data_IF_748206065914
#
_entry.id   IF_748206065914
#
_cell.length_a   1.000
_cell.length_b   1.000
_cell.length_c   1.000
_cell.angle_alpha   90.00
_cell.angle_beta   90.00
_cell.angle_gamma   90.00
#
_symmetry.space_group_name_H-M   'P 1'
#
loop_
_entity.id
_entity.type
_entity.pdbx_description
1 polymer ?
#
# COMPACT_ATOMS: atom_id res chain seq x y z
N UNK A 1 -25.19 -53.03 -54.12
CA UNK A 1 -24.94 -52.73 -52.51
C UNK A 1 -23.70 -53.32 -51.67
N UNK A 2 -22.47 -52.58 -50.82
CA UNK A 2 -22.57 -53.13 -49.81
C UNK A 2 -21.46 -52.15 -49.62
N UNK A 3 -20.81 -51.12 -48.75
CA UNK A 3 -20.27 -50.43 -48.19
C UNK A 3 -18.93 -50.65 -47.69
N UNK A 4 -17.95 -49.85 -48.29
CA UNK A 4 -16.63 -49.14 -47.48
C UNK A 4 -16.40 -48.56 -46.33
N UNK A 5 -16.09 -49.42 -45.46
CA UNK A 5 -15.41 -48.35 -43.82
C UNK A 5 -13.82 -48.77 -44.13
N UNK A 6 -13.42 -47.40 -44.59
CA UNK A 6 -12.45 -47.43 -43.72
C UNK A 6 -12.06 -46.30 -43.16
N UNK A 7 -12.01 -46.55 -41.94
CA UNK A 7 -11.90 -46.26 -40.07
C UNK A 7 -10.37 -44.95 -40.48
N UNK A 8 -10.61 -43.30 -40.39
CA UNK A 8 -9.99 -42.55 -40.13
C UNK A 8 -9.14 -42.15 -38.69
N UNK A 9 -8.56 -42.79 -38.09
CA UNK A 9 -7.97 -42.18 -37.20
C UNK A 9 -7.63 -40.70 -37.16
N UNK A 10 -8.30 -39.80 -36.47
CA UNK A 10 -7.49 -38.68 -36.31
C UNK A 10 -6.42 -38.56 -34.86
N UNK A 11 -5.16 -38.46 -35.17
CA UNK A 11 -4.40 -37.89 -34.10
C UNK A 11 -3.91 -36.06 -33.75
N UNK A 12 -4.65 -35.91 -32.53
CA UNK A 12 -4.62 -34.56 -32.22
C UNK A 12 -3.10 -34.59 -31.50
N UNK A 13 -2.20 -33.40 -32.35
CA UNK A 13 -1.51 -32.96 -31.42
C UNK A 13 -1.17 -31.69 -30.61
N UNK A 14 -1.67 -31.92 -29.50
CA UNK A 14 -1.68 -31.13 -28.50
C UNK A 14 -0.53 -29.87 -28.60
N UNK A 15 -0.52 -29.09 -28.64
CA UNK A 15 0.60 -27.86 -27.74
C UNK A 15 0.38 -27.53 -26.65
N UNK A 16 1.25 -28.48 -26.01
CA UNK A 16 1.58 -28.06 -24.43
C UNK A 16 2.30 -27.13 -24.01
N UNK A 17 1.52 -25.59 -23.51
CA UNK A 17 2.17 -24.69 -23.08
C UNK A 17 2.92 -24.64 -21.87
N UNK A 18 3.91 -25.03 -21.86
CA UNK A 18 4.87 -25.22 -20.19
C UNK A 18 4.29 -23.47 -19.77
N UNK A 19 3.90 -23.78 -18.22
CA UNK A 19 3.58 -22.71 -17.29
C UNK A 19 5.39 -22.01 -17.45
N UNK A 20 5.68 -20.85 -17.24
CA UNK A 20 6.56 -19.99 -16.74
C UNK A 20 7.31 -20.40 -15.44
N UNK A 21 7.92 -20.60 -14.87
CA UNK A 21 8.16 -20.92 -13.70
C UNK A 21 8.37 -19.72 -12.69
N UNK A 22 8.18 -19.89 -11.39
CA UNK A 22 7.56 -18.51 -10.03
C UNK A 22 9.26 -17.88 -10.58
N UNK A 23 9.32 -16.59 -10.59
CA UNK A 23 10.70 -15.50 -10.50
C UNK A 23 11.32 -15.98 -11.84
N UNK A 24 10.47 -16.41 -12.61
CA UNK A 24 11.49 -16.16 -14.31
C UNK A 24 10.66 -15.29 -14.85
N UNK A 25 11.16 -15.31 -16.22
CA UNK A 25 10.75 -14.18 -17.01
C UNK A 25 9.42 -14.83 -18.30
N UNK A 26 8.56 -14.34 -18.08
CA UNK A 26 7.68 -13.62 -18.62
C UNK A 26 7.54 -12.99 -19.85
N UNK A 27 7.74 -12.40 -20.13
CA UNK A 27 7.98 -10.80 -20.80
C UNK A 27 9.09 -9.57 -20.75
N UNK A 28 8.68 -8.75 -22.01
CA UNK A 28 9.63 -7.72 -22.26
C UNK A 28 9.23 -7.53 -23.55
N UNK A 29 9.92 -6.29 -24.25
CA UNK A 29 9.88 -5.79 -25.41
C UNK A 29 10.47 -6.71 -26.69
N UNK A 30 11.34 -7.45 -26.08
CA UNK A 30 12.33 -8.43 -26.98
C UNK A 30 11.69 -9.80 -26.67
N UNK A 31 11.39 -10.34 -26.06
CA UNK A 31 11.42 -11.68 -25.63
C UNK A 31 10.31 -12.10 -26.56
N UNK A 32 10.35 -13.59 -26.50
CA UNK A 32 9.81 -14.23 -27.31
C UNK A 32 8.90 -15.83 -26.66
N UNK A 33 9.76 -15.77 -25.37
CA UNK A 33 9.49 -17.09 -24.71
C UNK A 33 7.82 -16.97 -24.48
N UNK A 34 7.49 -18.17 -23.54
CA UNK A 34 5.68 -18.33 -23.05
C UNK A 34 5.85 -16.90 -21.93
N UNK A 35 4.63 -16.33 -21.68
CA UNK A 35 3.99 -15.38 -21.20
C UNK A 35 2.75 -15.74 -20.06
N UNK A 36 2.77 -16.71 -20.19
CA UNK A 36 1.91 -17.24 -18.79
C UNK A 36 2.88 -17.96 -17.81
N UNK A 37 2.20 -17.62 -16.57
CA UNK A 37 3.04 -18.01 -15.34
C UNK A 37 2.62 -19.30 -14.98
N UNK A 38 2.76 -19.56 -13.91
CA UNK A 38 2.43 -20.89 -13.26
C UNK A 38 1.08 -20.67 -12.30
N UNK A 39 0.34 -21.31 -12.35
CA UNK A 39 -0.95 -21.27 -11.67
C UNK A 39 -0.93 -20.65 -9.76
N UNK A 40 -1.62 -19.46 -9.85
CA UNK A 40 -1.04 -18.62 -8.72
C UNK A 40 -0.08 -17.56 -8.40
N UNK A 41 0.66 -17.14 -9.71
CA UNK A 41 1.58 -16.45 -10.14
C UNK A 41 1.04 -15.59 -10.81
N UNK A 42 2.03 -14.38 -11.49
CA UNK A 42 1.10 -13.23 -12.34
C UNK A 42 2.52 -12.82 -12.89
N UNK A 43 2.45 -12.72 -14.31
CA UNK A 43 3.30 -11.57 -15.51
C UNK A 43 3.87 -10.47 -14.94
N UNK A 44 4.59 -9.63 -13.57
CA UNK A 44 4.84 -8.86 -13.50
C UNK A 44 5.37 -7.99 -14.12
N UNK A 45 5.65 -6.81 -14.88
CA UNK A 45 6.55 -5.85 -15.61
C UNK A 45 7.07 -5.38 -14.49
N UNK A 46 8.52 -5.08 -14.93
CA UNK A 46 9.77 -4.83 -14.01
C UNK A 46 10.15 -3.89 -14.81
N UNK A 47 10.54 -3.91 -15.82
CA UNK A 47 10.61 -2.56 -16.54
C UNK A 47 10.46 -3.21 -18.08
N UNK A 48 11.02 -2.16 -19.58
CA UNK A 48 10.29 -2.27 -20.66
C UNK A 48 10.92 -3.47 -21.58
N UNK A 49 11.97 -4.35 -20.52
CA UNK A 49 12.62 -5.33 -21.51
C UNK A 49 12.57 -6.72 -20.38
N UNK A 50 11.93 -6.91 -19.55
CA UNK A 50 12.00 -7.85 -18.26
C UNK A 50 10.65 -7.91 -17.10
N UNK A 51 9.66 -8.98 -17.64
CA UNK A 51 8.57 -8.80 -16.89
C UNK A 51 8.93 -9.96 -16.54
N UNK A 52 8.45 -10.40 -14.97
CA UNK A 52 8.97 -11.49 -13.79
C UNK A 52 7.50 -12.30 -13.23
N UNK A 53 7.33 -13.45 -13.43
CA UNK A 53 5.98 -14.11 -12.91
C UNK A 53 6.90 -13.96 -11.24
N UNK A 54 5.41 -13.63 -10.51
CA UNK A 54 5.74 -13.51 -9.46
C UNK A 54 4.58 -14.01 -8.67
N UNK A 55 4.88 -14.87 -7.69
CA UNK A 55 4.10 -15.77 -6.49
C UNK A 55 2.77 -14.31 -6.03
N UNK A 56 1.53 -14.96 -6.40
CA UNK A 56 0.60 -13.71 -5.39
C UNK A 56 -0.25 -12.44 -6.70
N UNK A 57 0.79 -12.32 -7.83
CA UNK A 57 0.48 -11.82 -8.75
C UNK A 57 -0.62 -11.98 -9.23
N UNK A 58 -2.05 -11.07 -9.61
CA UNK A 58 -3.33 -12.28 -10.49
C UNK A 58 -2.45 -11.84 -11.82
N UNK A 59 -2.99 -13.33 -12.45
CA UNK A 59 -2.85 -13.54 -13.93
C UNK A 59 -3.52 -12.23 -14.51
N UNK A 60 -3.07 -11.50 -15.34
CA UNK A 60 -3.84 -10.73 -16.76
C UNK A 60 -4.92 -10.83 -16.75
N UNK A 61 -5.56 -10.10 -16.48
CA UNK A 61 -7.02 -10.40 -17.05
C UNK A 61 -7.17 -9.67 -18.72
N UNK A 62 -8.14 -10.72 -19.16
CA UNK A 62 -8.09 -9.70 -21.15
C UNK A 62 -8.59 -8.58 -21.26
N UNK A 63 -7.82 -8.31 -21.80
CA UNK A 63 -8.30 -6.60 -22.52
C UNK A 63 -9.32 -6.58 -22.90
N UNK A 64 -10.24 -5.23 -22.67
CA UNK A 64 -11.20 -4.69 -23.41
C UNK A 64 -10.82 -4.62 -24.26
N UNK A 65 -11.56 -4.98 -25.86
CA UNK A 65 -11.68 -4.23 -26.99
C UNK A 65 -11.82 -2.78 -26.94
N UNK A 66 -10.97 -1.46 -27.84
CA UNK A 66 -10.83 -0.71 -27.69
C UNK A 66 -12.50 -0.19 -28.00
N UNK A 67 -12.66 0.82 -26.94
CA UNK A 67 -14.56 1.38 -26.87
C UNK A 67 -14.01 2.81 -28.31
N UNK A 68 -14.77 3.55 -28.83
CA UNK A 68 -14.77 4.87 -30.01
C UNK A 68 -15.07 5.90 -28.65
N UNK A 69 -14.07 6.72 -28.99
CA UNK A 69 -13.75 8.29 -28.07
C UNK A 69 -15.32 9.13 -27.68
N UNK A 70 -15.45 9.02 -26.45
CA UNK A 70 -16.37 10.27 -26.36
C UNK A 70 -16.28 11.35 -26.92
N UNK A 71 -17.27 12.12 -27.68
CA UNK A 71 -16.92 13.62 -27.63
C UNK A 71 -17.13 14.42 -26.68
N UNK A 72 -16.43 15.54 -26.70
CA UNK A 72 -16.16 16.75 -26.10
C UNK A 72 -17.98 17.27 -25.67
N UNK A 73 -17.62 17.13 -24.09
CA UNK A 73 -19.02 17.60 -23.09
C UNK A 73 -18.17 19.32 -22.75
N UNK A 74 -19.17 20.57 -22.90
CA UNK A 74 -18.24 21.70 -22.54
C UNK A 74 -17.83 22.10 -21.08
N UNK A 75 -16.93 22.77 -21.11
CA UNK A 75 -15.79 22.81 -19.49
C UNK A 75 -16.99 23.68 -18.76
N UNK A 76 -17.02 23.09 -17.48
CA UNK A 76 -17.77 24.32 -16.35
C UNK A 76 -16.66 25.04 -16.31
N UNK A 77 -17.55 26.04 -16.26
CA UNK A 77 -17.15 27.45 -15.37
C UNK A 77 -16.54 27.50 -14.21
N UNK A 78 -15.33 27.92 -13.93
CA UNK A 78 -14.45 28.09 -12.71
C UNK A 78 -15.21 29.14 -11.63
N UNK A 79 -15.61 28.38 -10.53
CA UNK A 79 -15.89 28.85 -9.45
C UNK A 79 -14.47 29.36 -8.27
N UNK A 80 -14.27 30.14 -8.55
CA UNK A 80 -13.20 30.83 -7.47
C UNK A 80 -13.00 30.10 -5.91
N UNK A 81 -11.92 29.33 -5.33
CA UNK A 81 -11.88 29.40 -4.24
C UNK A 81 -12.60 30.07 -3.31
N UNK A 82 -12.66 29.75 -2.41
CA UNK A 82 -13.05 30.82 -1.26
C UNK A 82 -11.98 30.28 0.16
N UNK A 83 -11.35 30.84 0.57
CA UNK A 83 -10.20 30.73 1.61
C UNK A 83 -10.40 30.34 3.00
N UNK A 84 -9.97 28.63 3.10
CA UNK A 84 -10.49 28.11 4.45
C UNK A 84 -9.85 28.61 5.37
N UNK A 85 -10.49 29.50 6.23
CA UNK A 85 -9.87 29.88 7.49
C UNK A 85 -8.98 29.09 8.11
N UNK A 86 -7.42 29.32 8.24
CA UNK A 86 -6.46 28.54 9.38
C UNK A 86 -7.28 28.18 10.53
N UNK A 87 -6.69 26.77 10.37
CA UNK A 87 -7.33 25.54 11.45
C UNK A 87 -5.28 25.77 12.14
N UNK A 88 -5.65 26.02 13.57
CA UNK A 88 -4.30 25.77 14.37
C UNK A 88 -2.88 24.70 14.07
N UNK A 89 -2.66 25.02 13.29
CA UNK A 89 -0.80 24.61 12.88
C UNK A 89 -0.18 24.75 13.97
N UNK A 90 0.40 24.01 14.28
CA UNK A 90 1.43 24.57 15.90
C UNK A 90 2.47 24.89 15.29
N UNK A 91 2.39 26.11 16.44
CA UNK A 91 3.97 27.41 16.34
C UNK A 91 4.98 26.61 16.44
N UNK A 92 5.93 26.14 15.29
CA UNK A 92 7.22 25.78 15.28
C UNK A 92 7.64 25.77 13.61
N UNK A 93 8.90 25.77 14.06
CA UNK A 93 9.61 25.25 12.76
C UNK A 93 9.10 23.41 12.52
N UNK A 94 8.54 23.50 10.93
CA UNK A 94 8.58 21.80 10.90
C UNK A 94 9.68 21.35 10.53
N UNK A 95 9.73 19.66 10.55
CA UNK A 95 10.45 18.52 11.19
C UNK A 95 11.97 18.85 9.68
N UNK A 96 11.21 19.11 8.17
CA UNK A 96 11.95 19.72 7.57
C UNK A 96 12.26 18.37 6.77
N UNK A 97 13.10 18.39 5.07
CA UNK A 97 12.99 17.27 4.98
C UNK A 97 14.58 16.16 4.64
N UNK A 98 14.98 16.74 6.08
CA UNK A 98 16.50 15.62 6.67
C UNK A 98 15.81 14.79 7.29
N UNK A 99 16.17 13.68 7.86
CA UNK A 99 15.76 12.95 8.88
C UNK A 99 16.53 13.10 10.12
N UNK A 100 15.68 13.73 11.14
CA UNK A 100 16.32 14.41 12.51
C UNK A 100 16.82 12.59 13.41
N UNK A 101 17.57 12.77 14.31
CA UNK A 101 18.44 11.98 15.06
C UNK A 101 17.19 10.93 15.91
N UNK A 102 17.46 9.95 15.55
CA UNK A 102 16.12 9.10 16.45
C UNK A 102 15.58 8.61 16.16
N UNK A 103 14.67 9.54 14.72
CA UNK A 103 13.79 8.75 14.28
C UNK A 103 13.72 8.43 12.95
N UNK A 104 12.62 8.21 11.71
CA UNK A 104 12.21 7.25 10.68
C UNK A 104 11.51 7.49 10.06
N UNK A 105 11.57 7.54 8.55
CA UNK A 105 10.54 7.35 7.50
C UNK A 105 9.77 6.41 7.80
N UNK A 106 8.62 6.15 8.09
CA UNK A 106 7.79 4.78 8.03
C UNK A 106 6.79 4.85 6.53
N UNK A 107 7.45 3.63 5.59
CA UNK A 107 6.61 3.22 4.31
C UNK A 107 6.03 1.83 4.11
N UNK A 108 4.85 2.08 3.13
CA UNK A 108 4.50 0.62 3.02
C UNK A 108 5.52 0.29 1.62
N UNK A 109 5.99 -1.17 1.79
CA UNK A 109 7.00 -1.77 1.20
C UNK A 109 6.15 -2.66 -0.25
N UNK A 110 4.81 -2.72 -0.15
CA UNK A 110 4.23 -3.29 -1.31
C UNK A 110 3.23 -2.60 -2.32
N UNK A 111 3.22 -2.88 -3.27
CA UNK A 111 1.99 -2.51 -4.36
C UNK A 111 0.20 -2.63 -3.76
N UNK A 112 -0.20 -1.24 -3.85
CA UNK A 112 -0.04 -0.49 -4.90
C UNK A 112 0.50 0.77 -4.13
N UNK A 113 0.93 1.05 -2.91
CA UNK A 113 1.73 1.74 -1.75
C UNK A 113 3.34 1.29 -1.72
N UNK A 114 3.82 1.03 -2.46
CA UNK A 114 5.01 1.19 -2.22
C UNK A 114 6.20 2.53 -2.55
N UNK A 115 6.89 2.95 -1.51
CA UNK A 115 7.41 3.79 -1.59
C UNK A 115 6.33 5.16 -1.08
N UNK A 116 5.37 4.79 -0.31
CA UNK A 116 4.25 5.84 -0.26
C UNK A 116 4.52 5.88 1.88
N UNK A 117 4.22 6.90 2.04
CA UNK A 117 5.18 7.65 3.57
C UNK A 117 3.86 7.91 4.37
N UNK A 118 4.36 7.14 5.92
CA UNK A 118 3.32 7.53 6.73
C UNK A 118 3.59 9.58 7.15
N UNK A 119 2.35 9.97 6.70
CA UNK A 119 2.06 11.10 7.47
C UNK A 119 0.38 11.64 7.49
N UNK A 120 0.42 12.83 7.55
CA UNK A 120 -0.83 13.91 7.97
C UNK A 120 -1.51 14.46 6.93
N UNK A 121 -2.64 14.99 6.63
CA UNK A 121 -3.17 16.13 6.34
C UNK A 121 -4.21 16.93 6.71
N UNK A 122 -4.03 18.26 6.83
CA UNK A 122 -2.78 19.09 6.80
C UNK A 122 -1.46 18.40 6.98
N UNK A 123 -0.39 19.09 6.63
CA UNK A 123 1.34 18.34 7.31
C UNK A 123 1.25 19.12 8.45
N UNK A 124 1.84 17.50 9.29
CA UNK A 124 1.79 17.93 11.21
C UNK A 124 0.66 18.54 12.09
N UNK A 125 -0.73 18.06 11.60
CA UNK A 125 -1.56 18.76 11.92
C UNK A 125 -2.52 16.93 12.34
N UNK A 126 -3.37 16.75 13.49
CA UNK A 126 -4.22 15.75 14.00
C UNK A 126 -5.25 15.44 12.71
N UNK A 127 -5.46 14.30 12.62
CA UNK A 127 -6.48 13.64 11.58
C UNK A 127 -6.17 12.47 11.21
N UNK A 128 -6.31 11.98 10.34
CA UNK A 128 -6.50 10.62 10.18
C UNK A 128 -4.74 9.94 9.78
N UNK A 129 -4.34 8.98 9.99
CA UNK A 129 -3.30 8.61 9.21
C UNK A 129 -2.76 8.40 7.93
N UNK A 130 -2.38 9.03 7.03
CA UNK A 130 -2.39 8.47 6.13
C UNK A 130 -0.84 8.03 4.88
N UNK A 131 -1.01 7.03 4.08
CA UNK A 131 0.19 6.81 3.16
C UNK A 131 -0.03 7.27 2.29
N UNK A 132 1.35 8.25 2.10
CA UNK A 132 1.28 9.37 0.88
C UNK A 132 2.59 9.62 0.33
N UNK A 133 2.99 10.51 -0.76
CA UNK A 133 3.75 10.85 -1.30
C UNK A 133 5.66 10.86 -0.30
N UNK A 134 6.47 10.59 -1.25
CA UNK A 134 7.65 11.22 -0.24
C UNK A 134 7.81 12.47 -0.03
N UNK A 135 7.49 13.24 -0.67
CA UNK A 135 7.37 14.44 -0.78
C UNK A 135 7.28 15.45 1.12
N UNK A 136 6.17 14.34 1.44
CA UNK A 136 5.73 14.80 2.32
C UNK A 136 5.52 13.67 3.90
N UNK A 137 6.56 12.95 3.08
CA UNK A 137 6.83 12.26 4.46
C UNK A 137 6.39 12.82 5.78
N UNK A 138 6.22 12.07 6.87
CA UNK A 138 6.97 11.97 8.05
C UNK A 138 7.66 11.61 8.88
N UNK A 139 8.17 12.21 9.96
CA UNK A 139 9.18 11.84 10.67
C UNK A 139 8.86 10.91 11.74
N UNK A 140 8.65 9.59 12.22
CA UNK A 140 8.41 8.92 13.02
C UNK A 140 9.01 8.51 13.87
N UNK A 141 8.68 7.73 15.04
CA UNK A 141 9.77 7.04 15.94
C UNK A 141 8.43 5.84 17.13
N UNK A 142 8.65 4.73 17.51
CA UNK A 142 8.32 4.23 18.74
C UNK A 142 8.92 4.37 19.98
N UNK A 143 8.29 5.29 21.10
CA UNK A 143 8.45 5.46 21.91
C UNK A 143 7.83 5.26 23.14
N UNK A 144 8.13 3.90 23.61
CA UNK A 144 7.34 3.81 25.24
C UNK A 144 5.78 2.98 24.77
N UNK A 145 6.04 2.26 23.40
CA UNK A 145 5.04 1.56 23.19
C UNK A 145 3.73 2.65 21.72
N UNK A 146 4.25 3.80 21.64
CA UNK A 146 3.72 4.57 21.18
C UNK A 146 3.96 5.36 19.53
N UNK A 147 3.38 4.80 18.81
CA UNK A 147 4.09 5.93 17.68
C UNK A 147 3.63 7.09 17.63
N UNK A 148 4.66 7.64 17.85
CA UNK A 148 4.92 8.95 17.61
C UNK A 148 5.07 9.88 16.16
N UNK A 149 4.44 11.04 15.68
CA UNK A 149 5.04 11.62 14.66
C UNK A 149 5.44 13.17 14.71
N UNK A 150 6.98 13.02 14.85
CA UNK A 150 7.86 14.50 15.06
C UNK A 150 6.96 16.09 14.31
N UNK A 151 6.88 16.80 15.15
CA UNK A 151 5.94 18.14 14.26
C UNK A 151 7.27 19.03 14.76
N UNK A 152 8.42 19.21 15.67
CA UNK A 152 9.40 20.15 16.03
C UNK A 152 10.46 20.10 14.74
N UNK A 153 11.13 21.28 14.57
CA UNK A 153 12.03 21.45 13.73
C UNK A 153 13.58 20.84 14.46
N UNK A 154 14.72 20.82 13.49
CA UNK A 154 16.11 20.59 14.06
C UNK A 154 16.16 21.61 15.36
N UNK A 155 16.85 21.23 16.48
CA UNK A 155 17.75 21.92 17.35
C UNK A 155 15.95 22.17 18.50
N UNK A 156 14.74 22.06 17.85
CA UNK A 156 13.88 22.64 18.60
C UNK A 156 13.36 21.61 19.81
N UNK A 157 12.97 21.49 21.11
CA UNK A 157 12.66 20.73 21.86
C UNK A 157 11.30 19.71 21.22
N UNK A 158 11.59 18.05 21.32
CA UNK A 158 10.48 16.96 20.15
C UNK A 158 9.15 17.72 20.71
N UNK A 159 8.74 17.94 19.91
CA UNK A 159 6.86 17.90 20.10
C UNK A 159 6.58 16.98 19.01
N UNK A 160 5.33 16.08 19.51
CA UNK A 160 4.62 14.88 18.39
C UNK A 160 3.36 14.79 18.71
N UNK A 161 2.83 14.72 17.16
CA UNK A 161 1.74 13.65 17.46
C UNK A 161 1.61 12.68 17.60
N UNK A 162 1.19 11.50 18.13
CA UNK A 162 0.73 10.32 18.86
C UNK A 162 -0.56 9.75 17.73
N UNK A 163 0.07 8.60 17.16
CA UNK A 163 -0.73 7.75 16.20
C UNK A 163 -1.96 7.25 17.31
N UNK A 164 -3.39 6.99 16.97
CA UNK A 164 -3.82 6.57 18.11
C UNK A 164 -5.00 5.55 17.15
N UNK A 165 -4.90 4.67 17.92
CA UNK A 165 -5.35 3.83 17.02
C UNK A 165 -7.12 3.09 17.77
N UNK A 166 -8.41 3.43 17.06
CA UNK A 166 -9.52 3.17 17.36
C UNK A 166 -9.71 2.30 18.20
N UNK A 167 -10.53 2.18 19.09
CA UNK A 167 -11.32 0.64 19.92
C UNK A 167 -12.39 0.47 19.02
N UNK A 168 -13.24 1.32 18.30
CA UNK A 168 -14.41 0.84 17.58
C UNK A 168 -13.82 0.22 16.19
N UNK A 169 -14.20 -0.85 15.87
CA UNK A 169 -13.81 -1.73 14.68
C UNK A 169 -14.56 -0.97 13.53
N UNK A 170 -13.69 -1.27 12.12
CA UNK A 170 -14.17 -0.57 10.76
C UNK A 170 -14.15 -0.79 9.92
N UNK A 171 -14.40 -1.41 8.92
CA UNK A 171 -14.75 -2.28 7.53
C UNK A 171 -15.02 -3.64 7.16
N UNK A 172 -16.02 -4.16 8.01
CA UNK A 172 -16.37 -5.55 7.61
C UNK A 172 -15.97 -5.96 9.01
N UNK A 173 -16.13 -5.35 10.06
CA UNK A 173 -15.89 -5.31 11.50
C UNK A 173 -14.28 -6.41 11.83
N UNK A 174 -12.93 -5.94 10.49
CA UNK A 174 -12.07 -6.57 10.68
C UNK A 174 -10.93 -5.43 10.55
N UNK A 175 -11.29 -4.13 10.95
CA UNK A 175 -9.94 -3.19 11.27
C UNK A 175 -10.33 -1.88 12.45
N UNK A 176 -9.14 -1.48 12.78
CA UNK A 176 -9.51 -0.45 13.66
C UNK A 176 -8.68 0.76 12.55
N UNK A 177 -9.13 1.89 12.81
CA UNK A 177 -8.48 3.45 11.75
C UNK A 177 -7.75 3.82 12.64
N UNK A 178 -6.77 4.34 12.46
CA UNK A 178 -5.37 5.05 13.24
C UNK A 178 -5.79 6.66 12.66
N UNK A 179 -5.49 7.18 13.53
CA UNK A 179 -5.33 8.78 13.37
C UNK A 179 -4.34 9.41 13.95
N UNK A 180 -3.57 10.51 14.29
CA UNK A 180 -3.18 11.72 14.96
C UNK A 180 -4.02 12.53 15.75
N UNK A 181 -3.43 12.79 17.09
CA UNK A 181 -3.78 13.36 17.84
C UNK A 181 -2.95 14.16 18.47
N UNK A 182 -2.94 15.06 19.32
CA UNK A 182 -1.98 15.76 20.56
C UNK A 182 -2.09 15.23 20.94
N UNK A 183 -2.91 13.84 22.30
CA UNK A 183 -2.94 13.48 23.16
C UNK A 183 -2.84 11.76 23.18
N UNK A 184 -2.34 11.43 23.91
CA UNK A 184 -1.54 9.61 23.48
C UNK A 184 -3.16 9.09 23.87
N UNK A 185 -3.47 8.16 23.45
CA UNK A 185 -4.36 6.83 24.15
C UNK A 185 -3.73 5.72 24.80
N UNK A 186 -3.84 4.80 25.20
CA UNK A 186 -3.50 3.94 26.20
C UNK A 186 -4.09 2.43 25.56
N UNK A 187 -4.38 2.35 24.11
CA UNK A 187 -5.39 1.18 23.41
C UNK A 187 -4.15 0.77 22.86
N UNK A 188 -3.74 -0.35 22.92
CA UNK A 188 -2.90 -1.30 22.17
C UNK A 188 -1.39 -0.78 22.39
N UNK A 189 -0.35 -1.29 21.76
CA UNK A 189 0.93 -1.20 21.76
C UNK A 189 1.49 -1.19 20.60
N UNK A 190 2.17 -0.30 19.88
CA UNK A 190 3.13 0.14 18.80
C UNK A 190 5.15 -0.36 19.27
N UNK A 191 5.06 -1.58 18.25
CA UNK A 191 6.77 -2.40 18.58
C UNK A 191 7.12 -2.18 17.32
N UNK A 192 8.34 -2.52 16.81
CA UNK A 192 9.38 -2.73 15.99
C UNK A 192 9.60 -4.23 15.92
N UNK A 193 9.24 -4.75 14.89
CA UNK A 193 9.45 -6.54 15.06
C UNK A 193 10.42 -6.76 13.78
N UNK A 194 11.51 -6.24 13.86
CA UNK A 194 12.38 -6.01 12.85
C UNK A 194 12.28 -4.33 12.27
N UNK A 195 12.15 -4.38 11.11
CA UNK A 195 12.03 -3.15 10.63
C UNK A 195 10.25 -3.09 10.63
N UNK A 196 9.66 -3.94 10.90
CA UNK A 196 7.82 -4.03 10.29
C UNK A 196 7.25 -2.86 11.80
N UNK A 197 6.69 -1.88 11.56
CA UNK A 197 5.63 -1.27 12.81
C UNK A 197 4.84 -2.48 12.81
N UNK A 198 4.34 -2.79 13.98
CA UNK A 198 3.78 -3.57 14.40
C UNK A 198 3.56 -3.44 15.52
N UNK A 199 1.40 -3.51 15.77
CA UNK A 199 0.64 -3.06 16.54
C UNK A 199 -0.51 -4.08 17.28
N UNK A 200 -0.07 -4.09 18.24
CA UNK A 200 -1.28 -5.59 19.33
C UNK A 200 -2.05 -4.79 20.49
N UNK A 201 -3.08 -5.41 20.92
CA UNK A 201 -3.40 -5.32 22.45
C UNK A 201 -3.90 -6.23 22.79
N UNK A 202 -3.97 -6.72 24.48
CA UNK A 202 -3.72 -7.64 25.39
C UNK A 202 -5.17 -8.34 24.49
N UNK A 203 -6.55 -7.92 24.57
CA UNK A 203 -7.70 -8.53 23.81
C UNK A 203 -7.81 -8.90 22.83
N UNK A 204 -7.24 -8.24 22.08
CA UNK A 204 -6.97 -8.75 20.25
C UNK A 204 -6.10 -9.82 19.97
N UNK A 205 -6.91 -11.05 19.86
CA UNK A 205 -6.12 -12.04 19.05
C UNK A 205 -6.07 -11.22 17.12
N UNK A 206 -5.02 -11.36 16.16
CA UNK A 206 -4.92 -11.27 15.34
C UNK A 206 -3.70 -12.09 14.94
N UNK A 207 -3.43 -12.50 13.65
CA UNK A 207 -2.88 -13.15 12.94
C UNK A 207 -1.23 -13.41 12.60
N UNK A 208 -1.38 -11.83 12.44
CA UNK A 208 -0.11 -11.20 11.98
C UNK A 208 -0.22 -9.63 12.23
N UNK A 209 0.59 -9.04 13.22
CA UNK A 209 1.06 -8.28 14.01
C UNK A 209 1.40 -7.16 13.32
N UNK A 210 2.35 -7.26 11.74
CA UNK A 210 2.80 -6.38 10.96
C UNK A 210 1.46 -5.94 9.85
N UNK A 211 0.31 -6.96 10.09
CA UNK A 211 -0.75 -6.51 8.63
C UNK A 211 -1.73 -4.99 9.02
N UNK A 212 -1.51 -4.28 7.74
CA UNK A 212 -2.17 -2.92 7.74
C UNK A 212 -2.99 -3.13 6.93
N UNK A 213 -3.88 -2.63 6.56
CA UNK A 213 -4.99 -1.93 5.63
C UNK A 213 -4.53 -0.31 5.15
N UNK A 214 -4.37 -0.10 3.74
CA UNK A 214 -4.18 1.44 3.24
C UNK A 214 -5.58 0.97 2.14
N UNK A 215 -6.82 2.17 2.82
CA UNK A 215 -7.67 2.04 1.94
C UNK A 215 -8.04 3.65 1.32
N UNK A 216 -9.23 3.58 0.72
CA UNK A 216 -9.80 4.54 -0.20
C UNK A 216 -9.48 6.08 0.58
N UNK A 217 -8.79 7.18 -0.37
CA UNK A 217 -8.25 8.12 0.39
C UNK A 217 -7.01 8.01 0.71
N UNK A 218 -6.39 6.69 0.95
CA UNK A 218 -4.82 6.59 1.66
C UNK A 218 -4.48 6.19 3.34
N UNK A 219 -6.24 6.22 3.88
CA UNK A 219 -6.18 6.13 4.87
C UNK A 219 -6.11 4.87 5.64
N UNK A 220 -5.16 5.23 6.25
CA UNK A 220 -4.13 3.47 7.30
C UNK A 220 -5.27 2.84 8.42
N UNK A 221 -5.75 1.55 8.08
CA UNK A 221 -6.82 0.82 9.76
C UNK A 221 -5.11 -0.38 10.37
N UNK A 222 -5.48 -1.02 11.26
CA UNK A 222 -5.12 -1.82 11.34
C UNK A 222 -5.88 -3.33 10.81
N UNK A 223 -5.26 -3.86 10.42
CA UNK A 223 -5.85 -5.18 9.81
C UNK A 223 -6.02 -6.21 10.99
N UNK A 224 -6.92 -6.78 11.52
CA UNK A 224 -7.87 -7.64 12.17
C UNK A 224 -7.46 -9.13 11.93
N UNK A 225 -8.13 -9.34 10.54
CA UNK A 225 -7.95 -10.74 9.95
C UNK A 225 -5.93 -11.19 9.46
N UNK A 226 -6.38 -12.27 8.09
CA UNK A 226 -5.29 -12.60 7.61
C UNK A 226 -4.64 -11.91 6.89
N UNK A 227 -3.66 -11.69 7.01
CA UNK A 227 -2.80 -11.11 5.31
C UNK A 227 -3.20 -11.69 3.92
N UNK A 228 -3.36 -10.59 3.22
CA UNK A 228 -3.57 -11.36 1.77
C UNK A 228 -4.68 -11.98 1.47
N UNK A 229 -5.81 -12.24 2.67
CA UNK A 229 -7.07 -12.69 2.71
C UNK A 229 -8.08 -11.78 2.93
N UNK A 230 -9.09 -12.12 1.75
CA UNK A 230 -10.33 -11.11 2.34
C UNK A 230 -10.60 -9.82 2.72
N UNK A 231 -9.00 -9.04 1.60
CA UNK A 231 -8.88 -7.79 1.37
C UNK A 231 -10.00 -6.49 1.12
N UNK A 232 -10.83 -6.21 2.08
CA UNK A 232 -11.89 -5.36 1.63
C UNK A 232 -11.66 -4.09 0.68
N UNK A 233 -12.66 -4.42 -0.14
CA UNK A 233 -12.93 -3.00 -1.45
C UNK A 233 -12.62 -1.86 -1.09
N UNK A 234 -11.53 -1.09 -2.01
CA UNK A 234 -11.03 -0.26 -1.93
C UNK A 234 -10.02 -0.31 -0.52
N UNK A 235 -9.41 -1.78 -0.19
CA UNK A 235 -8.59 -1.94 0.56
C UNK A 235 -7.40 -2.22 -0.18
N UNK A 236 -5.93 -1.86 -0.17
CA UNK A 236 -4.83 -2.95 0.03
C UNK A 236 -4.12 -3.47 1.01
N UNK A 237 -4.07 -4.34 1.36
CA UNK A 237 -3.19 -5.18 2.09
C UNK A 237 -1.68 -4.85 1.93
N UNK A 238 -0.88 -4.20 3.24
CA UNK A 238 0.44 -3.52 3.62
C UNK A 238 0.92 -4.01 4.63
N UNK A 239 2.75 -3.83 4.02
CA UNK A 239 3.54 -4.53 5.38
C UNK A 239 4.17 -2.82 5.68
N UNK A 240 4.07 -2.61 6.27
CA UNK A 240 4.66 -0.94 6.75
C UNK A 240 5.81 -0.82 7.50
N UNK A 241 6.98 -0.25 7.23
CA UNK A 241 8.05 -0.46 7.84
C UNK A 241 8.79 0.68 7.53
N UNK A 242 9.84 0.53 8.46
CA UNK A 242 11.25 1.65 8.76
C UNK A 242 12.31 1.78 7.53
N UNK A 243 12.08 3.00 7.04
CA UNK A 243 13.25 3.46 6.57
C UNK A 243 13.99 4.71 6.83
N UNK A 244 15.31 4.20 6.94
CA UNK A 244 16.81 5.80 7.68
C UNK A 244 17.76 5.99 6.89
N UNK A 245 17.35 6.40 6.23
CA UNK A 245 18.50 7.54 4.93
C UNK A 245 17.99 8.78 5.30
N UNK A 246 18.70 9.25 4.77
CA UNK A 246 18.90 10.92 5.29
C UNK A 246 17.66 11.58 4.62
N UNK A 247 17.06 11.19 3.58
CA UNK A 247 15.82 11.53 3.37
C UNK A 247 14.99 10.65 2.67
N UNK A 248 13.58 10.81 2.86
CA UNK A 248 12.32 9.98 1.75
C UNK A 248 12.81 10.03 0.24
N UNK A 249 12.58 8.49 0.26
CA UNK A 249 12.54 8.74 -1.12
C UNK A 249 11.42 8.00 -2.26
N UNK A 250 11.27 8.29 -3.78
CA UNK A 250 10.24 7.55 -3.98
C UNK A 250 10.94 5.92 -4.46
#
# INVERSE_FOLDING_TARGET
>A
MLYSNAALLAFLVGTASAAVGDWQQCGGKTWTGDTACNSGAGCVVLNDYYSQCQPGAAAPEPQPEPQPEPQPEPEPTQVTPETPTASNAPSGTSPGKTLQSGYYWIRGVAAPNFHKYIQTKPLYSTGPALLGDYTTAGQLQVIDGQLVQLVSGPGEPAKHLYAIVSETRSINDNSLAVSFSETKNTYGKFAWGGDDLQWSHPSINRPNKSAWYVCTGQKMYINLGNYLYQTPAGCADQTIHYYNDKTANN
#
